data_IF_442817740620
#
_entry.id   IF_442817740620
#
_cell.length_a   1.000
_cell.length_b   1.000
_cell.length_c   1.000
_cell.angle_alpha   90.00
_cell.angle_beta   90.00
_cell.angle_gamma   90.00
#
_symmetry.space_group_name_H-M   'P 1'
#
loop_
_entity.id
_entity.type
_entity.pdbx_description
1 polymer ?
#
# COMPACT_ATOMS: atom_id res chain seq x y z
N UNK A 1 12.38 -16.53 2.06
CA UNK A 1 13.65 -16.30 2.10
C UNK A 1 14.04 -16.91 3.63
N UNK A 2 14.18 -17.13 4.73
CA UNK A 2 15.23 -16.81 6.12
C UNK A 2 14.35 -18.59 6.22
N UNK A 3 13.31 -19.41 5.78
CA UNK A 3 12.39 -20.43 5.97
C UNK A 3 13.08 -21.54 4.63
N UNK A 4 13.50 -20.99 3.91
CA UNK A 4 13.42 -21.68 2.96
C UNK A 4 14.50 -21.62 1.32
N UNK A 5 15.23 -20.69 2.07
CA UNK A 5 17.10 -20.54 1.26
C UNK A 5 18.06 -20.57 2.02
N UNK A 6 18.35 -21.56 2.78
CA UNK A 6 19.06 -21.60 3.93
C UNK A 6 20.58 -20.75 3.60
N UNK A 7 20.73 -21.54 2.17
CA UNK A 7 22.32 -20.74 1.80
C UNK A 7 22.27 -19.69 1.50
N UNK A 8 21.21 -18.74 1.45
CA UNK A 8 21.27 -17.23 1.82
C UNK A 8 22.35 -16.56 2.68
N UNK A 9 23.24 -15.50 2.22
CA UNK A 9 24.33 -15.33 3.12
C UNK A 9 24.14 -14.15 4.52
N UNK A 10 23.94 -13.28 3.66
CA UNK A 10 23.20 -12.20 4.98
C UNK A 10 22.24 -11.92 4.01
N UNK A 11 21.40 -11.10 4.92
CA UNK A 11 20.49 -9.83 4.53
C UNK A 11 20.39 -8.63 5.42
N UNK A 12 21.43 -7.84 4.62
CA UNK A 12 21.39 -5.97 4.55
C UNK A 12 20.12 -5.79 4.81
N UNK A 13 20.02 -5.23 6.44
CA UNK A 13 18.27 -3.99 6.27
C UNK A 13 18.92 -2.78 6.17
N UNK A 14 18.68 -1.90 4.83
CA UNK A 14 19.04 -0.48 5.47
C UNK A 14 17.73 0.15 6.87
N UNK A 15 18.35 0.62 7.52
CA UNK A 15 17.01 0.81 8.52
C UNK A 15 17.15 2.13 8.70
N UNK A 16 16.09 3.14 8.44
CA UNK A 16 16.64 4.59 8.95
C UNK A 16 16.51 4.72 11.05
N UNK A 17 17.44 5.13 11.25
CA UNK A 17 17.73 5.59 12.88
C UNK A 17 19.14 6.08 12.59
N UNK A 18 18.95 6.88 14.02
CA UNK A 18 20.34 7.74 14.03
C UNK A 18 21.56 7.48 14.61
N UNK A 19 21.76 6.15 14.34
CA UNK A 19 22.51 5.30 14.87
C UNK A 19 22.74 3.48 14.44
N UNK A 20 24.00 2.90 15.09
CA UNK A 20 23.65 1.45 14.98
C UNK A 20 23.01 1.08 15.78
N UNK A 21 23.10 1.40 16.60
CA UNK A 21 21.95 0.80 18.00
C UNK A 21 20.46 1.18 18.00
N UNK A 22 20.79 2.33 17.34
CA UNK A 22 18.80 2.32 17.79
C UNK A 22 18.25 1.20 16.49
N UNK A 23 19.10 1.30 15.25
CA UNK A 23 19.06 0.50 13.86
C UNK A 23 18.94 -1.38 14.27
N UNK A 24 19.81 -1.86 15.31
CA UNK A 24 19.63 -3.08 16.02
C UNK A 24 18.51 -2.99 16.99
N UNK A 25 18.49 -2.57 17.22
CA UNK A 25 16.75 -2.03 18.54
C UNK A 25 15.70 -2.05 17.77
N UNK A 26 15.66 -1.61 16.20
CA UNK A 26 14.42 -1.30 15.79
C UNK A 26 14.30 -2.97 14.78
N UNK A 27 15.44 -3.82 14.46
CA UNK A 27 15.74 -4.70 14.03
C UNK A 27 15.13 -6.05 14.76
N UNK A 28 15.78 -5.74 16.04
CA UNK A 28 14.94 -6.77 17.05
C UNK A 28 13.53 -6.35 17.24
N UNK A 29 13.00 -5.65 17.51
CA UNK A 29 11.70 -5.08 17.63
C UNK A 29 10.67 -5.58 16.65
N UNK A 30 10.91 -5.25 15.82
CA UNK A 30 10.08 -5.10 14.56
C UNK A 30 10.16 -6.75 13.67
N UNK A 31 10.94 -6.93 13.89
CA UNK A 31 11.84 -8.65 13.02
C UNK A 31 12.00 -9.27 13.96
N UNK A 32 13.01 -9.19 14.55
CA UNK A 32 13.52 -10.57 15.22
C UNK A 32 12.09 -11.23 16.17
N UNK A 33 11.80 -10.12 16.96
CA UNK A 33 10.69 -10.52 18.01
C UNK A 33 8.90 -10.68 17.59
N UNK A 34 8.56 -10.00 16.36
CA UNK A 34 7.57 -10.43 15.97
C UNK A 34 6.94 -11.64 16.00
N UNK A 35 5.60 -12.00 15.54
CA UNK A 35 5.10 -13.17 15.93
C UNK A 35 4.99 -13.63 14.24
N UNK A 36 5.45 -12.81 13.55
CA UNK A 36 5.50 -13.40 12.34
C UNK A 36 6.69 -14.17 11.70
N UNK A 37 7.95 -14.32 12.55
CA UNK A 37 8.83 -15.47 12.59
C UNK A 37 8.15 -16.56 13.30
N UNK A 38 7.35 -16.77 14.20
CA UNK A 38 7.40 -17.67 14.81
C UNK A 38 7.53 -19.31 14.50
N UNK A 39 7.17 -19.25 13.20
CA UNK A 39 7.81 -20.64 12.45
C UNK A 39 9.01 -20.94 12.45
N UNK A 40 9.76 -19.59 12.35
CA UNK A 40 11.30 -19.89 12.16
C UNK A 40 12.06 -20.18 14.24
N UNK A 41 10.89 -19.31 14.71
CA UNK A 41 11.21 -19.25 16.53
C UNK A 41 11.44 -21.43 16.63
N UNK A 42 10.11 -21.74 16.15
CA UNK A 42 9.70 -23.07 16.22
C UNK A 42 10.77 -24.39 15.64
N UNK A 43 11.18 -23.82 14.45
CA UNK A 43 12.36 -24.53 13.77
C UNK A 43 13.42 -24.29 14.60
N UNK A 44 14.08 -23.34 15.14
CA UNK A 44 15.67 -23.40 15.45
C UNK A 44 15.49 -22.80 17.01
N UNK A 45 14.00 -23.34 17.73
CA UNK A 45 14.32 -23.36 19.49
C UNK A 45 15.16 -22.19 19.66
N UNK A 46 16.23 -22.47 20.67
CA UNK A 46 16.89 -21.81 21.55
C UNK A 46 18.05 -21.04 20.85
N UNK A 47 18.08 -21.70 19.72
CA UNK A 47 19.38 -20.96 18.40
C UNK A 47 18.50 -20.36 18.08
N UNK A 48 17.05 -19.93 17.67
CA UNK A 48 16.43 -18.29 16.64
C UNK A 48 17.12 -17.34 16.65
N UNK A 49 17.35 -17.01 17.98
CA UNK A 49 17.86 -15.66 17.88
C UNK A 49 19.21 -15.29 17.68
N UNK A 50 20.02 -16.22 18.13
CA UNK A 50 21.57 -16.54 16.99
C UNK A 50 21.85 -16.84 15.74
N UNK A 51 20.39 -17.92 15.01
CA UNK A 51 20.39 -17.72 13.73
C UNK A 51 19.89 -16.34 12.93
N UNK A 52 18.72 -15.62 13.24
CA UNK A 52 18.46 -14.42 13.22
C UNK A 52 19.63 -13.34 12.77
N UNK A 53 20.48 -13.20 13.68
CA UNK A 53 21.44 -12.10 14.02
C UNK A 53 22.36 -12.66 13.68
N UNK A 54 22.65 -14.15 12.78
CA UNK A 54 23.92 -14.06 11.82
C UNK A 54 23.53 -13.95 10.31
N UNK A 55 22.36 -14.01 10.23
CA UNK A 55 21.71 -13.73 8.36
C UNK A 55 21.24 -12.33 8.64
N UNK A 56 20.89 -11.82 9.61
CA UNK A 56 20.08 -9.81 9.44
C UNK A 56 21.44 -9.19 9.92
N UNK A 57 22.00 -8.49 8.59
CA UNK A 57 23.04 -6.87 9.26
C UNK A 57 21.74 -5.84 9.05
N UNK A 58 21.21 -5.49 10.11
CA UNK A 58 20.75 -3.70 10.05
C UNK A 58 22.02 -2.38 9.75
N UNK A 59 21.99 -2.14 8.59
CA UNK A 59 22.32 -1.06 8.17
C UNK A 59 21.71 0.79 8.27
N UNK A 60 22.41 1.53 8.70
CA UNK A 60 22.01 2.61 8.85
C UNK A 60 21.42 3.41 8.08
N UNK A 61 20.51 3.87 7.11
CA UNK A 61 20.29 4.55 6.14
C UNK A 61 19.38 4.89 5.95
N UNK A 62 18.97 5.61 4.79
CA UNK A 62 18.04 6.18 4.26
C UNK A 62 18.21 6.97 2.83
N UNK A 63 16.92 6.23 2.03
CA UNK A 63 16.52 6.12 1.29
C UNK A 63 16.50 7.98 0.71
N UNK A 64 16.37 8.64 1.12
CA UNK A 64 16.17 9.96 0.90
C UNK A 64 17.13 10.31 0.48
N UNK A 65 18.83 9.66 1.03
CA UNK A 65 19.83 10.51 1.15
C UNK A 65 20.61 10.46 0.25
N UNK A 66 21.95 11.17 0.02
CA UNK A 66 23.09 10.73 -0.87
C UNK A 66 23.61 9.49 -0.44
N UNK A 67 24.20 8.69 -1.04
CA UNK A 67 24.80 7.56 -0.93
C UNK A 67 24.02 6.60 0.43
N UNK A 68 22.62 6.55 0.15
CA UNK A 68 21.49 6.23 1.12
C UNK A 68 21.75 6.00 2.75
N UNK A 69 22.37 7.37 3.07
CA UNK A 69 22.49 7.48 4.74
C UNK A 69 23.87 6.83 5.34
N UNK A 70 24.50 6.06 3.73
CA UNK A 70 25.38 4.77 4.57
C UNK A 70 26.63 5.80 4.66
N UNK A 71 27.56 5.30 5.41
CA UNK A 71 28.98 5.49 5.28
C UNK A 71 29.65 5.23 4.50
N UNK A 72 30.79 5.28 4.06
CA UNK A 72 31.56 5.53 2.78
C UNK A 72 31.92 4.02 2.69
N UNK A 73 32.64 3.47 3.80
CA UNK A 73 32.98 2.24 4.07
C UNK A 73 32.07 1.09 3.94
N UNK A 74 31.10 1.48 4.94
CA UNK A 74 30.00 0.52 4.63
C UNK A 74 29.91 0.33 3.68
N UNK A 75 28.96 1.55 3.03
CA UNK A 75 28.39 1.53 1.57
C UNK A 75 29.82 0.60 0.46
N UNK A 76 31.08 0.40 0.26
CA UNK A 76 31.44 0.19 -0.21
C UNK A 76 31.84 -1.37 -0.05
N UNK A 77 31.88 -1.81 1.28
CA UNK A 77 31.62 -3.55 1.46
C UNK A 77 30.64 -4.02 1.25
N UNK A 78 29.25 -3.45 1.26
CA UNK A 78 28.12 -4.05 1.35
C UNK A 78 27.71 -4.46 -0.66
N UNK A 79 28.19 -2.74 -1.26
CA UNK A 79 28.55 -3.27 -2.93
C UNK A 79 29.57 -4.60 -3.25
N UNK A 80 30.35 -5.08 -2.59
CA UNK A 80 31.25 -6.12 -3.03
C UNK A 80 30.45 -7.55 -2.60
N UNK A 81 29.33 -7.38 -1.62
CA UNK A 81 28.42 -9.17 -1.43
C UNK A 81 27.17 -8.87 -1.87
N UNK A 82 26.34 -7.58 -2.18
CA UNK A 82 25.30 -7.77 -3.02
C UNK A 82 25.27 -8.51 -4.42
N UNK A 83 24.45 -9.65 -4.01
CA UNK A 83 24.04 -10.45 -5.56
C UNK A 83 22.21 -9.92 -5.65
N UNK A 84 21.46 -9.08 -4.97
CA UNK A 84 20.25 -8.97 -5.17
C UNK A 84 19.80 -8.22 -4.38
N UNK A 85 19.20 -6.67 -4.88
CA UNK A 85 18.52 -5.31 -4.14
C UNK A 85 17.23 -5.42 -3.93
N UNK A 86 16.27 -5.87 -3.54
CA UNK A 86 14.58 -5.61 -3.17
C UNK A 86 14.56 -4.30 -2.69
N UNK A 87 13.83 -3.05 -3.56
CA UNK A 87 13.67 -2.08 -2.86
C UNK A 87 12.22 -1.73 -2.70
N UNK A 88 11.33 -2.41 -1.41
CA UNK A 88 10.01 -1.64 -1.06
C UNK A 88 10.49 -0.96 -0.17
N UNK A 89 11.17 0.24 0.02
CA UNK A 89 10.87 1.84 0.81
C UNK A 89 10.16 2.57 0.20
N UNK A 90 9.00 2.84 0.54
CA UNK A 90 8.31 3.99 0.24
C UNK A 90 7.55 4.54 1.07
N UNK A 91 6.99 5.86 0.53
CA UNK A 91 5.84 6.36 1.62
C UNK A 91 4.58 5.89 1.27
N UNK A 92 3.93 5.90 1.88
CA UNK A 92 2.63 5.18 1.21
C UNK A 92 1.68 6.14 2.01
N UNK A 93 1.70 6.99 2.50
CA UNK A 93 0.46 8.09 2.78
C UNK A 93 -0.35 8.55 1.48
N UNK A 94 -1.15 8.77 1.01
CA UNK A 94 -1.89 9.26 -0.39
C UNK A 94 -1.91 10.48 0.03
N UNK A 95 -1.59 11.56 0.91
CA UNK A 95 -2.20 13.08 0.88
C UNK A 95 -0.72 13.31 1.71
N UNK A 96 0.44 12.59 1.52
CA UNK A 96 2.20 13.04 1.76
C UNK A 96 2.24 14.92 1.39
N UNK A 97 3.04 15.69 2.07
CA UNK A 97 3.74 16.42 1.28
C UNK A 97 4.53 15.96 0.12
N UNK A 98 4.22 16.73 -1.05
CA UNK A 98 4.89 16.36 -2.12
C UNK A 98 6.40 16.48 -1.97
N UNK A 99 7.17 17.41 -1.36
CA UNK A 99 8.41 17.22 -1.48
C UNK A 99 8.92 15.86 -0.93
N UNK A 100 8.21 15.21 0.36
CA UNK A 100 8.65 14.28 1.16
C UNK A 100 8.67 13.17 -0.13
N UNK A 101 7.00 13.14 -0.53
CA UNK A 101 6.80 11.60 -1.73
C UNK A 101 7.70 11.51 -3.03
N UNK A 102 8.00 12.65 -3.44
CA UNK A 102 9.24 12.64 -4.23
C UNK A 102 10.11 12.44 -3.89
N UNK A 103 11.22 12.74 -2.57
CA UNK A 103 12.33 12.28 -2.37
C UNK A 103 12.46 11.21 -2.06
N UNK A 104 10.98 10.31 -1.53
CA UNK A 104 11.03 9.04 -0.93
C UNK A 104 10.80 7.99 -2.30
N UNK A 105 9.60 8.18 -2.65
CA UNK A 105 9.17 7.29 -3.98
C UNK A 105 9.96 7.48 -5.22
N UNK A 106 10.16 9.04 -5.58
CA UNK A 106 10.84 8.96 -6.75
C UNK A 106 12.08 8.58 -6.98
N UNK A 107 12.94 9.92 -6.21
CA UNK A 107 14.28 9.45 -6.04
C UNK A 107 15.07 8.72 -5.24
N UNK A 108 14.31 8.20 -4.41
CA UNK A 108 15.05 7.22 -3.78
C UNK A 108 14.77 5.97 -4.21
N UNK A 109 13.87 5.31 -5.34
CA UNK A 109 14.59 4.22 -5.79
C UNK A 109 15.58 4.46 -7.27
N UNK A 110 16.00 5.55 -7.59
CA UNK A 110 17.19 6.15 -8.72
C UNK A 110 18.34 6.28 -7.93
N UNK A 111 18.36 6.68 -6.86
CA UNK A 111 19.89 6.79 -5.76
C UNK A 111 19.71 5.56 -5.26
N UNK A 112 19.19 4.01 -4.70
CA UNK A 112 19.24 2.35 -4.73
C UNK A 112 19.95 1.90 -5.70
N UNK A 113 18.97 2.40 -7.23
CA UNK A 113 19.37 1.76 -8.36
C UNK A 113 20.96 3.07 -9.15
N UNK A 114 21.24 3.92 -8.51
CA UNK A 114 22.50 4.48 -8.41
C UNK A 114 23.44 3.54 -7.61
N UNK A 115 23.27 2.93 -6.50
CA UNK A 115 24.10 2.24 -5.71
C UNK A 115 23.90 1.27 -6.38
N UNK A 116 23.23 0.54 -6.82
CA UNK A 116 23.29 -0.94 -7.60
C UNK A 116 24.16 -1.58 -9.18
N UNK A 117 24.60 0.04 -9.28
CA UNK A 117 25.17 -0.05 -10.59
C UNK A 117 26.64 0.47 -10.02
N UNK A 118 27.27 0.31 -8.05
CA UNK A 118 28.59 -0.44 -7.78
C UNK A 118 28.56 -1.21 -8.04
N UNK A 119 27.46 -2.24 -7.27
CA UNK A 119 27.34 -3.47 -7.01
C UNK A 119 27.79 -4.86 -8.22
N UNK A 120 29.23 -4.90 -7.75
CA UNK A 120 29.64 -6.09 -9.21
C UNK A 120 29.20 -7.39 -9.33
N UNK A 121 28.66 -7.71 -8.33
CA UNK A 121 28.08 -9.35 -8.68
C UNK A 121 26.63 -9.14 -8.59
N UNK A 122 25.55 -7.88 -8.49
CA UNK A 122 24.31 -7.84 -8.53
C UNK A 122 23.76 -8.26 -9.94
N UNK A 123 22.47 -9.72 -9.85
CA UNK A 123 22.04 -10.12 -10.96
C UNK A 123 20.89 -9.42 -11.29
N UNK A 124 20.32 -8.90 -9.92
CA UNK A 124 18.54 -8.28 -9.99
C UNK A 124 18.54 -7.38 -9.14
N UNK A 125 17.97 -6.15 -9.87
CA UNK A 125 17.13 -5.08 -9.29
C UNK A 125 15.83 -5.40 -8.85
N UNK A 126 15.20 -5.48 -7.82
CA UNK A 126 13.55 -5.76 -7.75
C UNK A 126 12.80 -4.31 -7.01
N UNK A 127 11.73 -4.05 -7.33
CA UNK A 127 11.13 -2.76 -7.05
C UNK A 127 9.66 -3.07 -7.04
N UNK A 128 9.44 -2.77 -5.51
CA UNK A 128 7.98 -3.02 -5.42
C UNK A 128 7.04 -1.46 -5.83
N UNK A 129 6.36 -1.49 -6.47
CA UNK A 129 5.85 -0.47 -6.97
C UNK A 129 4.31 -0.57 -6.45
N UNK A 130 2.87 -0.37 -7.07
CA UNK A 130 1.61 -1.15 -6.87
C UNK A 130 0.83 -0.85 -8.52
N UNK A 131 0.19 -1.59 -8.20
CA UNK A 131 -1.25 -1.66 -9.63
C UNK A 131 -1.48 -0.18 -9.45
N UNK A 132 -2.10 0.71 -8.84
CA UNK A 132 -2.25 1.70 -8.83
C UNK A 132 -1.27 3.03 -9.56
N UNK A 133 -0.18 2.76 -9.64
CA UNK A 133 1.07 3.61 -10.55
C UNK A 133 0.24 3.47 -11.80
N UNK A 134 -0.83 2.78 -12.34
CA UNK A 134 -1.59 2.96 -13.51
C UNK A 134 -2.52 3.94 -13.51
N UNK A 135 -2.37 4.73 -12.68
CA UNK A 135 -3.23 6.24 -12.70
C UNK A 135 -4.68 6.26 -12.76
N UNK A 136 -5.36 7.04 -12.88
CA UNK A 136 -6.90 6.69 -13.37
C UNK A 136 -6.89 6.29 -14.99
N UNK A 137 -6.55 5.14 -15.23
CA UNK A 137 -6.44 4.79 -16.46
C UNK A 137 -7.57 3.41 -16.21
N UNK A 138 -8.56 3.35 -17.08
CA UNK A 138 -10.18 2.66 -17.12
C UNK A 138 -9.94 1.19 -18.58
N UNK A 139 -10.85 0.41 -17.77
CA UNK A 139 -10.13 -1.15 -18.63
C UNK A 139 -9.75 -1.93 -18.37
N UNK A 140 -9.00 -3.13 -19.41
CA UNK A 140 -7.99 -3.94 -18.91
C UNK A 140 -6.91 -2.77 -19.34
N UNK A 141 -5.86 -3.14 -18.00
CA UNK A 141 -4.59 -2.33 -17.65
C UNK A 141 -3.58 -3.10 -18.07
N UNK A 142 -2.54 -3.06 -18.82
CA UNK A 142 -1.60 -4.14 -19.25
C UNK A 142 -0.48 -3.98 -18.35
N UNK A 143 0.38 -5.09 -17.92
CA UNK A 143 1.64 -5.55 -17.65
C UNK A 143 2.75 -4.38 -18.57
N UNK A 144 2.77 -3.01 -18.61
CA UNK A 144 3.46 -2.59 -19.31
C UNK A 144 4.36 -1.56 -18.42
N UNK A 145 5.81 -1.59 -18.70
CA UNK A 145 6.74 -0.40 -17.73
C UNK A 145 6.60 0.88 -18.53
N UNK A 146 6.77 2.03 -17.42
CA UNK A 146 6.16 3.20 -17.94
C UNK A 146 7.74 4.03 -18.71
N UNK A 147 7.61 4.40 -19.56
CA UNK A 147 8.26 5.24 -20.92
C UNK A 147 8.73 6.54 -19.50
N UNK A 148 10.03 7.19 -19.68
CA UNK A 148 10.25 8.82 -19.01
C UNK A 148 9.71 9.39 -19.87
N UNK A 149 8.88 10.34 -18.86
CA UNK A 149 7.85 11.78 -18.99
C UNK A 149 6.73 11.09 -20.17
N UNK A 150 5.81 9.86 -19.66
CA UNK A 150 5.04 9.31 -19.76
C UNK A 150 3.62 9.69 -18.47
N UNK A 151 2.45 10.61 -19.26
CA UNK A 151 0.71 11.32 -18.50
C UNK A 151 0.28 10.44 -18.94
N UNK A 152 -0.52 10.08 -18.20
CA UNK A 152 -1.99 9.43 -18.45
C UNK A 152 -2.79 9.92 -18.72
N UNK A 153 -2.89 11.02 -18.37
CA UNK A 153 -3.84 12.68 -19.14
C UNK A 153 -3.95 12.89 -20.67
N UNK A 154 -2.70 12.30 -21.04
CA UNK A 154 -2.83 12.20 -22.70
C UNK A 154 -3.51 11.17 -23.03
N UNK A 155 -3.78 9.65 -22.27
CA UNK A 155 -4.16 8.47 -22.88
C UNK A 155 -5.62 8.81 -23.19
N UNK A 156 -6.12 9.68 -22.45
CA UNK A 156 -7.51 10.12 -22.28
C UNK A 156 -8.06 11.27 -23.54
N UNK A 157 -7.06 12.06 -23.73
CA UNK A 157 -7.60 12.51 -24.41
C UNK A 157 -7.32 12.24 -26.22
N UNK A 158 -6.46 11.01 -26.39
CA UNK A 158 -6.33 11.20 -27.61
C UNK A 158 -7.74 10.02 -28.13
N UNK A 159 -8.48 9.73 -27.35
CA UNK A 159 -9.33 9.14 -27.89
C UNK A 159 -10.54 10.17 -27.90
N UNK A 160 -10.52 11.39 -27.61
CA UNK A 160 -11.54 13.07 -27.58
C UNK A 160 -10.76 14.18 -28.72
N UNK A 161 -10.34 14.05 -29.61
CA UNK A 161 -9.71 15.22 -30.96
C UNK A 161 -8.46 15.34 -30.10
N UNK A 162 -7.21 15.70 -31.03
CA UNK A 162 -5.95 16.18 -31.02
C UNK A 162 -6.24 17.95 -30.40
N UNK A 163 -5.32 17.81 -28.79
CA UNK A 163 -5.58 19.40 -28.68
C UNK A 163 -3.65 19.83 -28.59
N UNK A 164 -3.45 20.92 -28.71
CA UNK A 164 -2.69 21.85 -29.09
C UNK A 164 -2.04 21.78 -27.79
N UNK A 165 -0.74 21.34 -27.76
CA UNK A 165 0.17 20.93 -26.52
C UNK A 165 0.02 20.08 -25.31
N UNK A 166 0.08 18.85 -25.24
CA UNK A 166 -0.15 17.61 -24.64
C UNK A 166 1.48 18.16 -22.97
N UNK A 167 0.31 18.10 -21.66
CA UNK A 167 1.53 17.94 -20.57
C UNK A 167 2.52 16.82 -20.67
N UNK A 168 3.65 16.62 -21.27
CA UNK A 168 4.62 16.18 -21.15
C UNK A 168 5.36 16.05 -19.18
N UNK A 169 5.10 14.73 -18.99
CA UNK A 169 5.96 15.21 -17.52
C UNK A 169 7.29 14.92 -16.99
N UNK A 170 7.66 16.40 -17.18
CA UNK A 170 8.81 16.36 -16.32
C UNK A 170 9.17 16.18 -15.01
N UNK A 171 9.95 15.08 -15.15
CA UNK A 171 10.14 14.64 -13.99
C UNK A 171 11.28 15.63 -13.03
N UNK A 172 11.96 15.81 -13.48
CA UNK A 172 12.93 17.24 -12.55
C UNK A 172 12.60 18.51 -12.67
N UNK A 173 11.24 19.28 -13.56
CA UNK A 173 11.09 20.43 -13.40
C UNK A 173 9.56 20.09 -12.26
N UNK A 174 9.46 18.83 -12.06
CA UNK A 174 8.82 18.47 -10.31
C UNK A 174 9.50 18.57 -9.06
N UNK A 175 10.50 18.00 -10.02
CA UNK A 175 11.61 18.10 -8.67
C UNK A 175 11.91 19.18 -7.93
N UNK A 176 12.15 19.99 -8.85
CA UNK A 176 12.64 21.56 -8.63
C UNK A 176 11.75 22.54 -8.11
N UNK A 177 10.63 22.40 -8.72
CA UNK A 177 9.02 22.88 -8.01
C UNK A 177 8.92 22.50 -6.96
N UNK A 178 9.32 21.32 -6.33
CA UNK A 178 8.89 20.85 -4.60
C UNK A 178 9.94 21.54 -4.01
N UNK A 179 11.46 21.98 -4.47
CA UNK A 179 12.32 22.18 -4.12
C UNK A 179 11.96 23.85 -3.69
N UNK A 180 11.82 23.87 -4.92
CA UNK A 180 11.83 26.16 -4.92
C UNK A 180 10.63 26.04 -3.68
N UNK A 181 9.79 25.66 -4.00
CA UNK A 181 8.36 25.98 -2.93
C UNK A 181 8.98 25.03 -1.54
N UNK A 182 9.82 24.65 -1.07
CA UNK A 182 10.07 24.18 0.31
C UNK A 182 10.67 24.86 1.04
N UNK A 183 11.64 26.18 0.25
CA UNK A 183 12.11 27.37 1.49
C UNK A 183 10.96 28.42 1.98
N UNK A 184 10.13 28.36 1.14
CA UNK A 184 9.01 28.73 0.93
C UNK A 184 7.92 28.12 2.31
N UNK A 185 8.26 28.33 3.70
CA UNK A 185 7.86 27.74 4.35
C UNK A 185 6.36 27.61 4.89
N UNK A 186 5.59 28.58 3.55
CA UNK A 186 4.02 28.15 3.36
C UNK A 186 3.00 26.61 4.22
N UNK A 187 3.06 26.82 5.35
CA UNK A 187 2.15 24.82 5.90
C UNK A 187 2.30 24.23 5.13
N UNK A 188 3.22 22.88 5.47
CA UNK A 188 2.45 21.31 5.46
C UNK A 188 1.42 20.98 4.27
N UNK A 189 0.18 21.77 4.34
CA UNK A 189 -1.33 21.43 3.78
C UNK A 189 -0.76 22.40 2.67
N UNK A 190 0.02 23.20 1.45
CA UNK A 190 -0.02 23.73 0.98
C UNK A 190 0.71 23.04 -0.33
N UNK A 191 1.78 22.18 0.47
CA UNK A 191 2.50 20.90 -0.12
C UNK A 191 1.62 19.86 -0.56
N UNK A 192 1.07 19.41 0.44
CA UNK A 192 0.26 18.53 0.01
C UNK A 192 -0.86 18.79 -1.13
N UNK A 193 -1.78 19.48 -0.86
CA UNK A 193 -2.22 20.24 -2.08
C UNK A 193 -1.62 20.56 -3.34
N UNK A 194 -0.67 21.26 -3.37
CA UNK A 194 0.42 20.91 -4.74
C UNK A 194 0.50 19.63 -5.39
N UNK A 195 0.79 18.57 -4.18
CA UNK A 195 0.81 17.23 -4.43
C UNK A 195 0.18 16.41 -5.12
N UNK A 196 -1.15 17.42 -4.58
CA UNK A 196 -2.59 16.09 -5.68
C UNK A 196 -3.36 16.68 -6.63
N UNK A 197 -2.64 18.49 -6.60
CA UNK A 197 -2.54 19.22 -8.07
C UNK A 197 -1.78 18.66 -9.28
N UNK A 198 -0.58 18.31 -8.81
CA UNK A 198 -0.01 17.58 -9.79
C UNK A 198 0.23 16.22 -10.56
N UNK A 199 -0.44 15.63 -9.41
CA UNK A 199 -1.00 13.93 -9.58
C UNK A 199 -2.22 14.59 -10.50
N UNK A 200 -2.85 15.18 -10.38
CA UNK A 200 -4.31 14.96 -11.13
C UNK A 200 -4.34 16.28 -12.56
N UNK A 201 -3.29 16.99 -12.57
CA UNK A 201 -2.98 17.10 -13.81
C UNK A 201 -2.25 16.54 -14.47
N UNK A 202 -1.40 15.26 -14.34
CA UNK A 202 -0.97 14.38 -15.01
C UNK A 202 -1.61 12.85 -15.39
N UNK A 203 -3.11 12.75 -14.56
CA UNK A 203 -3.67 11.76 -14.77
C UNK A 203 -3.71 10.75 -13.29
N UNK A 204 -3.33 11.11 -12.40
CA UNK A 204 -3.17 10.18 -11.07
C UNK A 204 -3.70 10.61 -10.47
N UNK A 205 -4.62 9.71 -9.58
CA UNK A 205 -5.69 10.04 -8.37
C UNK A 205 -5.05 10.86 -7.05
N UNK A 206 -3.84 10.47 -6.67
CA UNK A 206 -3.24 10.81 -5.55
C UNK A 206 -1.38 11.07 -5.94
N UNK A 207 -0.78 12.13 -4.86
CA UNK A 207 0.36 12.13 -4.74
C UNK A 207 1.29 10.75 -4.55
N UNK A 208 0.83 9.47 -3.79
CA UNK A 208 1.38 8.51 -3.88
C UNK A 208 1.98 7.84 -4.84
N UNK A 209 0.54 7.74 -5.79
CA UNK A 209 0.52 6.66 -6.42
C UNK A 209 1.03 7.33 -8.04
N UNK A 210 0.99 8.80 -8.07
CA UNK A 210 2.28 9.37 -9.38
C UNK A 210 3.49 9.71 -8.73
N UNK A 211 3.88 9.54 -7.29
CA UNK A 211 5.33 9.57 -7.41
C UNK A 211 5.85 8.16 -7.28
N UNK A 212 5.01 6.91 -7.07
CA UNK A 212 5.44 5.62 -7.73
C UNK A 212 5.86 5.27 -9.00
N UNK A 213 4.70 6.46 -9.71
CA UNK A 213 5.16 5.74 -11.14
C UNK A 213 6.46 6.64 -11.59
N UNK A 214 6.63 7.82 -11.21
CA UNK A 214 7.57 8.52 -11.61
C UNK A 214 8.88 8.08 -11.27
N UNK A 215 9.10 6.96 -10.08
CA UNK A 215 10.52 6.67 -9.44
C UNK A 215 10.19 5.05 -10.47
N UNK A 216 8.99 4.24 -11.01
CA UNK A 216 9.67 3.52 -12.32
C UNK A 216 9.72 3.93 -13.19
N UNK A 217 9.72 5.55 -13.91
CA UNK A 217 10.16 5.89 -14.87
C UNK A 217 11.75 6.34 -15.16
N UNK A 218 12.14 6.47 -13.64
CA UNK A 218 13.91 6.95 -13.31
C UNK A 218 14.72 5.48 -13.44
N UNK A 219 13.46 4.67 -12.63
CA UNK A 219 14.58 2.94 -12.96
C UNK A 219 14.21 2.49 -14.33
N UNK A 220 13.52 2.67 -14.85
CA UNK A 220 12.89 2.30 -16.78
C UNK A 220 14.20 3.23 -17.40
N UNK A 221 14.37 4.33 -17.06
CA UNK A 221 15.59 5.08 -17.95
C UNK A 221 16.93 5.17 -17.42
N UNK A 222 16.77 4.79 -16.26
CA UNK A 222 18.91 4.88 -15.72
C UNK A 222 18.70 3.64 -15.43
N UNK A 223 18.49 2.30 -15.52
CA UNK A 223 19.07 1.22 -15.14
C UNK A 223 20.00 -0.03 -16.21
N UNK A 224 20.16 0.83 -17.46
CA UNK A 224 21.32 0.77 -18.00
C UNK A 224 20.91 -1.04 -18.48
N UNK A 225 21.76 -1.67 -18.59
CA UNK A 225 22.18 -3.79 -18.47
C UNK A 225 21.29 -4.23 -16.76
N UNK A 226 21.30 -3.92 -15.95
CA UNK A 226 20.72 -4.05 -14.86
C UNK A 226 19.62 -4.76 -15.54
N UNK A 227 19.38 -6.05 -14.70
CA UNK A 227 17.95 -6.72 -14.95
C UNK A 227 16.95 -6.22 -13.99
N UNK A 228 15.87 -5.92 -14.00
CA UNK A 228 14.79 -5.07 -13.10
C UNK A 228 13.75 -5.90 -13.06
N UNK A 229 13.14 -6.03 -12.26
CA UNK A 229 11.90 -6.33 -11.78
C UNK A 229 11.13 -5.99 -11.03
N UNK A 230 9.75 -5.21 -11.66
CA UNK A 230 8.61 -4.10 -10.90
C UNK A 230 7.56 -4.89 -10.65
N UNK A 231 7.42 -5.24 -9.53
CA UNK A 231 6.23 -5.88 -8.60
C UNK A 231 5.28 -4.77 -7.97
N UNK A 232 4.02 -5.10 -9.15
CA UNK A 232 3.02 -3.96 -8.77
C UNK A 232 1.73 -4.68 -7.90
N UNK A 233 1.38 -4.70 -6.41
CA UNK A 233 0.82 -5.36 -5.69
C UNK A 233 -0.95 -4.39 -5.84
N UNK A 234 -1.81 -4.83 -5.95
CA UNK A 234 -2.88 -3.74 -5.65
C UNK A 234 -3.41 -4.14 -4.25
N UNK A 235 -4.46 -3.86 -3.75
CA UNK A 235 -5.05 -3.59 -2.24
C UNK A 235 -4.30 -5.07 -1.55
N UNK A 236 -3.09 -4.83 -1.14
CA UNK A 236 -2.19 -5.69 0.20
C UNK A 236 -3.24 -5.54 1.18
N UNK A 237 -3.57 -7.34 1.78
CA UNK A 237 -4.36 -7.23 2.91
C UNK A 237 -3.87 -8.28 3.78
N UNK A 238 -4.11 -8.72 4.64
CA UNK A 238 -3.79 -9.81 5.59
C UNK A 238 -2.96 -11.26 4.70
N UNK A 239 -2.32 -12.14 5.71
CA UNK A 239 -2.09 -13.44 5.21
C UNK A 239 -3.29 -14.02 4.42
N UNK A 240 -3.41 -14.65 3.59
CA UNK A 240 -4.13 -15.82 3.31
C UNK A 240 -4.35 -17.09 4.06
N UNK A 241 -2.63 -17.92 3.72
CA UNK A 241 -2.51 -18.92 4.59
C UNK A 241 -0.95 -18.87 5.24
N UNK A 242 0.27 -18.57 4.43
CA UNK A 242 1.56 -18.13 4.75
C UNK A 242 1.88 -16.90 5.46
N UNK A 243 3.21 -16.88 6.84
CA UNK A 243 3.51 -18.27 7.36
C UNK A 243 2.03 -18.47 8.38
N UNK A 244 0.92 -18.11 8.71
CA UNK A 244 0.23 -18.35 8.99
C UNK A 244 -1.45 -17.14 9.02
N UNK A 245 -2.71 -17.20 8.57
CA UNK A 245 -3.81 -17.01 8.23
C UNK A 245 -3.84 -15.74 9.20
N UNK A 246 -4.04 -14.76 7.94
CA UNK A 246 -4.67 -13.59 9.22
C UNK A 246 -3.64 -12.10 9.61
N UNK A 247 -2.66 -13.09 9.43
CA UNK A 247 -1.72 -11.54 9.81
C UNK A 247 -1.40 -10.49 9.28
N UNK A 248 -1.63 -9.12 9.59
CA UNK A 248 -1.31 -7.78 8.99
C UNK A 248 -0.74 -6.81 10.08
N UNK A 249 -0.46 -5.98 9.53
CA UNK A 249 0.27 -4.93 10.38
C UNK A 249 0.19 -3.46 10.06
N UNK A 250 -0.75 -2.98 10.84
CA UNK A 250 -1.14 -1.73 11.10
C UNK A 250 -2.84 -1.87 10.43
N UNK A 251 -3.39 -0.43 10.50
CA UNK A 251 -4.65 -0.35 10.29
C UNK A 251 -4.57 0.42 8.44
N UNK A 252 -5.25 0.02 7.16
CA UNK A 252 -4.50 0.64 5.92
C UNK A 252 -5.21 0.33 5.21
N UNK A 253 -5.62 0.84 4.17
CA UNK A 253 -6.10 0.68 2.72
C UNK A 253 -7.50 0.46 3.26
N UNK A 254 -8.00 -1.19 2.89
CA UNK A 254 -9.75 -1.67 3.34
C UNK A 254 -10.33 -1.40 4.84
N UNK A 255 -8.89 -1.77 5.76
CA UNK A 255 -9.01 -1.75 7.28
C UNK A 255 -9.73 -0.58 7.95
N UNK A 256 -9.16 0.73 8.05
CA UNK A 256 -10.18 1.76 8.61
C UNK A 256 -11.52 2.04 7.95
N UNK A 257 -12.15 1.35 6.46
CA UNK A 257 -13.59 1.25 6.39
C UNK A 257 -13.81 0.15 6.60
N UNK A 258 -13.92 -0.88 6.65
CA UNK A 258 -13.77 -1.99 7.87
C UNK A 258 -14.24 -2.00 8.93
N UNK A 259 -13.29 -1.48 10.10
CA UNK A 259 -13.79 -1.14 11.18
C UNK A 259 -14.63 0.03 10.93
N UNK A 260 -14.44 0.97 11.03
CA UNK A 260 -15.70 2.16 10.85
C UNK A 260 -16.91 1.79 10.71
N UNK A 261 -17.16 0.67 9.82
CA UNK A 261 -18.74 0.15 9.01
C UNK A 261 -18.29 -0.72 10.26
N UNK A 262 -17.99 -1.59 11.33
CA UNK A 262 -18.30 -2.43 12.17
C UNK A 262 -18.90 -1.60 13.52
N UNK A 263 -18.06 -1.03 13.82
CA UNK A 263 -18.11 0.07 14.93
C UNK A 263 -19.86 1.14 14.82
N UNK A 264 -20.11 0.93 13.64
CA UNK A 264 -21.42 1.69 13.15
C UNK A 264 -21.16 3.41 13.21
N UNK A 265 -20.25 3.61 12.75
CA UNK A 265 -19.64 5.16 12.37
C UNK A 265 -20.47 5.34 11.28
N UNK A 266 -20.53 4.80 9.66
CA UNK A 266 -20.43 4.31 8.75
C UNK A 266 -21.86 4.22 8.23
N UNK A 267 -23.04 4.35 8.64
CA UNK A 267 -23.82 4.42 7.96
C UNK A 267 -24.14 4.10 6.43
N UNK A 268 -23.30 5.15 5.45
CA UNK A 268 -23.40 5.46 4.46
C UNK A 268 -22.07 5.41 3.97
N UNK A 269 -21.70 5.19 2.54
CA UNK A 269 -20.09 5.58 1.74
C UNK A 269 -20.45 6.21 0.39
N UNK A 270 -19.34 7.10 0.15
CA UNK A 270 -19.69 7.63 -1.50
C UNK A 270 -18.54 6.75 -1.95
N UNK A 271 -19.28 5.81 -2.65
CA UNK A 271 -18.98 4.64 -3.97
C UNK A 271 -20.08 3.92 -4.52
N UNK A 272 -19.43 3.57 -5.73
CA UNK A 272 -20.32 2.74 -6.61
C UNK A 272 -20.50 1.37 -5.72
N UNK A 273 -21.53 0.44 -5.61
CA UNK A 273 -21.54 -0.60 -5.14
C UNK A 273 -20.57 -1.66 -5.78
N UNK A 274 -21.03 -1.64 -7.31
CA UNK A 274 -20.25 -2.49 -8.33
C UNK A 274 -18.99 -2.22 -8.45
N UNK A 275 -18.34 -1.21 -8.23
CA UNK A 275 -16.74 -0.85 -8.29
C UNK A 275 -15.72 -2.15 -8.05
N UNK A 276 -15.16 -2.43 -8.92
CA UNK A 276 -14.11 -3.84 -8.49
C UNK A 276 -13.09 -3.52 -7.33
N UNK A 277 -13.40 -3.87 -6.32
CA UNK A 277 -12.09 -3.67 -5.06
C UNK A 277 -11.22 -4.54 -5.61
N UNK A 278 -9.94 -3.97 -5.83
CA UNK A 278 -8.65 -4.82 -5.98
C UNK A 278 -7.81 -5.04 -4.96
N UNK A 279 -8.12 -6.06 -4.45
CA UNK A 279 -7.40 -6.89 -2.86
C UNK A 279 -6.07 -8.54 -3.83
N UNK A 280 -5.27 -8.51 -2.55
CA UNK A 280 -4.39 -9.25 -2.98
C UNK A 280 -3.72 -9.57 -1.22
N UNK A 281 -3.86 -11.11 -0.78
CA UNK A 281 -3.21 -10.82 0.30
C UNK A 281 -1.76 -10.87 0.38
N UNK A 282 -0.90 -10.54 1.30
CA UNK A 282 0.08 -10.00 1.53
C UNK A 282 1.62 -11.50 0.94
N UNK A 283 0.79 -12.54 1.50
CA UNK A 283 2.01 -14.00 1.15
C UNK A 283 1.64 -13.97 -0.40
N UNK A 284 0.50 -14.10 -0.88
CA UNK A 284 1.01 -14.29 -2.70
C UNK A 284 1.57 -13.36 -3.47
N UNK A 285 1.62 -11.83 -2.97
CA UNK A 285 2.87 -11.12 -3.06
C UNK A 285 4.31 -11.02 -2.98
N UNK A 286 4.25 -11.67 -1.51
CA UNK A 286 5.59 -11.90 -1.17
C UNK A 286 6.26 -13.57 -1.76
N UNK A 287 5.38 -14.28 -2.40
CA UNK A 287 5.77 -15.28 -3.05
C UNK A 287 5.55 -14.81 -4.54
N UNK A 288 4.84 -14.16 -5.28
CA UNK A 288 5.38 -13.90 -6.65
C UNK A 288 6.47 -13.21 -6.63
N UNK A 289 6.87 -12.32 -5.53
CA UNK A 289 7.98 -11.81 -5.79
C UNK A 289 9.35 -12.14 -5.68
N UNK A 290 9.45 -13.77 -4.74
CA UNK A 290 10.28 -14.67 -4.67
C UNK A 290 10.68 -15.55 -6.16
N UNK A 291 9.07 -15.57 -6.95
CA UNK A 291 9.33 -16.13 -8.32
C UNK A 291 10.22 -15.69 -9.03
N UNK A 292 9.31 -14.27 -9.18
CA UNK A 292 10.29 -13.38 -9.99
C UNK A 292 11.59 -13.23 -9.76
N UNK A 293 11.93 -12.82 -8.61
CA UNK A 293 13.51 -13.21 -8.11
C UNK A 293 14.31 -14.42 -8.73
N UNK A 294 13.54 -15.30 -8.50
CA UNK A 294 14.51 -16.80 -8.88
C UNK A 294 14.50 -17.07 -10.35
N UNK A 295 13.19 -16.92 -11.19
CA UNK A 295 13.24 -16.60 -12.61
C UNK A 295 14.03 -15.73 -13.56
N UNK A 296 14.24 -13.96 -12.71
CA UNK A 296 14.83 -13.83 -13.57
C UNK A 296 16.68 -12.90 -12.37
N UNK A 297 16.90 -13.54 -11.17
CA UNK A 297 17.93 -13.53 -10.82
C UNK A 297 19.41 -14.84 -11.40
N UNK A 298 18.36 -15.82 -12.00
CA UNK A 298 19.34 -16.75 -12.42
C UNK A 298 19.82 -16.53 -13.96
N UNK A 299 18.72 -16.07 -14.60
CA UNK A 299 18.75 -15.41 -15.96
C UNK A 299 19.94 -14.24 -16.26
N UNK A 300 20.38 -13.40 -15.30
CA UNK A 300 20.97 -12.48 -15.54
C UNK A 300 20.76 -11.83 -16.79
N UNK A 301 19.45 -11.68 -17.58
CA UNK A 301 19.47 -10.92 -18.85
C UNK A 301 19.01 -9.48 -18.97
N UNK A 302 20.03 -8.68 -19.35
CA UNK A 302 19.36 -6.94 -19.39
C UNK A 302 18.11 -7.22 -19.79
N UNK A 303 16.99 -6.79 -19.00
CA UNK A 303 15.65 -6.79 -19.05
C UNK A 303 14.99 -6.09 -18.23
N UNK A 304 13.19 -5.26 -18.39
CA UNK A 304 12.32 -4.87 -17.29
C UNK A 304 11.42 -5.64 -17.76
N UNK A 305 10.84 -6.43 -16.31
CA UNK A 305 9.26 -7.01 -16.52
C UNK A 305 8.98 -6.45 -15.57
N UNK A 306 7.80 -6.63 -15.53
CA UNK A 306 6.33 -6.40 -14.74
C UNK A 306 5.40 -7.39 -14.08
N UNK A 307 5.09 -7.12 -13.18
CA UNK A 307 4.05 -8.03 -12.75
C UNK A 307 3.18 -7.40 -11.76
N UNK A 308 1.77 -8.02 -12.34
CA UNK A 308 0.40 -6.60 -11.25
C UNK A 308 0.22 -8.23 -10.89
N UNK A 309 0.34 -8.17 -9.37
CA UNK A 309 -0.11 -8.54 -8.40
C UNK A 309 -1.32 -8.72 -7.77
N UNK A 310 -2.50 -9.04 -8.84
CA UNK A 310 -4.07 -8.12 -8.54
C UNK A 310 -5.07 -8.87 -9.09
N UNK A 311 -6.07 -9.25 -8.52
CA UNK A 311 -7.04 -10.27 -8.52
C UNK A 311 -8.58 -9.79 -9.41
N UNK A 312 -7.87 -8.23 -9.88
CA UNK A 312 -9.81 -7.71 -10.45
C UNK A 312 -10.02 -8.56 -11.93
N UNK A 313 -9.33 -9.20 -12.81
CA UNK A 313 -8.92 -9.71 -14.05
C UNK A 313 -9.82 -11.39 -13.84
N UNK A 314 -9.45 -11.76 -12.64
CA UNK A 314 -9.31 -13.30 -12.62
C UNK A 314 -10.45 -13.92 -11.49
N UNK A 315 -10.61 -12.74 -10.61
CA UNK A 315 -11.33 -13.34 -9.23
C UNK A 315 -11.93 -11.92 -8.79
N UNK A 316 -12.79 -11.20 -9.39
CA UNK A 316 -13.09 -9.66 -9.25
C UNK A 316 -13.91 -9.98 -7.70
N UNK A 317 -13.60 -9.20 -6.74
CA UNK A 317 -13.87 -8.65 -5.54
C UNK A 317 -14.64 -7.55 -5.80
N UNK A 318 -15.93 -7.34 -5.66
CA UNK A 318 -17.11 -6.08 -5.76
C UNK A 318 -17.40 -5.51 -4.19
N UNK A 319 -17.23 -4.06 -4.47
CA UNK A 319 -17.31 -3.15 -3.18
C UNK A 319 -18.44 -3.50 -1.98
N UNK A 320 -19.81 -3.85 -2.86
CA UNK A 320 -21.06 -4.10 -2.21
C UNK A 320 -20.83 -5.57 -1.17
N UNK A 321 -19.85 -6.47 -2.19
CA UNK A 321 -19.42 -8.10 -1.40
C UNK A 321 -18.22 -7.56 -0.11
N UNK A 322 -17.61 -6.81 0.16
CA UNK A 322 -16.85 -6.41 0.74
C UNK A 322 -17.43 -5.99 2.21
N UNK A 323 -18.67 -4.99 1.76
CA UNK A 323 -19.59 -4.75 3.14
C UNK A 323 -20.54 -6.05 3.42
N UNK A 324 -21.17 -6.57 2.42
CA UNK A 324 -22.06 -7.81 3.18
C UNK A 324 -20.97 -8.32 3.89
N UNK A 325 -19.95 -9.32 3.39
CA UNK A 325 -19.28 -9.80 3.91
C UNK A 325 -18.80 -9.63 5.83
N UNK A 326 -18.44 -8.13 5.90
CA UNK A 326 -18.19 -7.49 6.92
C UNK A 326 -19.20 -7.26 7.93
N UNK A 327 -20.50 -7.07 7.02
CA UNK A 327 -21.77 -7.10 8.31
C UNK A 327 -22.35 -8.25 8.47
N UNK A 328 -21.92 -9.48 7.89
CA UNK A 328 -22.31 -10.96 8.66
C UNK A 328 -21.32 -11.34 9.46
N UNK A 329 -20.22 -11.08 9.42
CA UNK A 329 -19.18 -10.97 10.80
C UNK A 329 -20.01 -10.01 11.91
N UNK A 330 -19.88 -8.68 11.88
CA UNK A 330 -19.90 -7.63 12.86
C UNK A 330 -21.76 -7.57 13.01
N UNK A 331 -22.66 -8.52 12.43
CA UNK A 331 -23.65 -9.20 13.03
C UNK A 331 -23.59 -9.92 13.79
N UNK A 332 -22.28 -11.16 13.79
CA UNK A 332 -22.42 -12.11 14.87
C UNK A 332 -21.45 -11.98 16.04
N UNK A 333 -20.40 -11.05 15.48
CA UNK A 333 -19.54 -10.21 16.36
C UNK A 333 -19.47 -9.11 16.50
N UNK A 334 -20.51 -8.48 17.52
CA UNK A 334 -20.42 -6.80 17.49
C UNK A 334 -19.68 -6.43 18.15
N UNK A 335 -19.36 -5.05 17.83
CA UNK A 335 -18.49 -4.59 19.00
C UNK A 335 -19.28 -4.24 20.13
N UNK A 336 -18.62 -3.39 21.17
CA UNK A 336 -19.57 -3.09 22.57
C UNK A 336 -18.80 -1.25 22.57
N UNK A 337 -19.99 -0.92 23.01
CA UNK A 337 -20.03 0.80 22.97
C UNK A 337 -19.30 1.13 24.11
N UNK A 338 -18.89 2.41 24.47
CA UNK A 338 -18.11 2.78 25.69
C UNK A 338 -19.10 2.37 27.36
N UNK A 339 -20.07 2.30 26.99
CA UNK A 339 -20.93 1.61 27.96
C UNK A 339 -21.64 -0.34 28.17
N UNK A 340 -20.61 -0.68 27.20
CA UNK A 340 -21.24 -2.03 27.41
C UNK A 340 -22.46 -2.53 26.48
N UNK A 341 -22.67 -1.96 25.46
CA UNK A 341 -24.06 -2.17 24.93
C UNK A 341 -23.18 -2.50 23.16
N UNK A 342 -23.78 -3.81 22.98
CA UNK A 342 -23.47 -4.21 21.11
C UNK A 342 -24.12 -2.94 20.46
N UNK A 343 -23.05 -2.55 20.02
CA UNK A 343 -23.39 -1.69 18.71
C UNK A 343 -23.74 -2.46 17.51
N UNK A 344 -25.35 -2.26 17.02
CA UNK A 344 -26.21 -2.26 15.56
C UNK A 344 -25.66 -1.82 14.59
N UNK A 345 -25.35 -2.82 13.82
CA UNK A 345 -25.32 -2.00 11.99
C UNK A 345 -26.60 -2.34 11.57
N UNK A 346 -26.25 -1.13 10.62
CA UNK A 346 -27.43 -1.26 9.75
C UNK A 346 -26.65 -1.62 8.18
N UNK A 347 -27.54 -1.70 6.91
CA UNK A 347 -27.03 -1.56 5.41
C UNK A 347 -26.22 -0.23 5.12
N UNK A 348 -25.17 -0.37 4.34
CA UNK A 348 -25.09 0.92 4.37
C UNK A 348 -25.25 0.93 3.24
N UNK A 349 -26.03 2.24 3.33
CA UNK A 349 -26.56 3.19 1.99
C UNK A 349 -25.09 3.67 1.30
N UNK A 350 -25.32 3.78 -0.13
CA UNK A 350 -24.14 4.36 -0.87
C UNK A 350 -24.88 5.46 -1.64
N UNK A 351 -23.80 6.22 -2.17
CA UNK A 351 -24.15 7.60 -2.81
C UNK A 351 -23.08 7.81 -3.85
N UNK A 352 -23.18 8.71 -5.26
CA UNK A 352 -22.79 8.81 -6.20
C UNK A 352 -22.04 10.43 -6.12
N UNK A 353 -22.55 11.20 -5.05
CA UNK A 353 -22.32 12.56 -4.82
C UNK A 353 -21.62 12.95 -3.32
N UNK A 354 -20.49 13.82 -3.41
CA UNK A 354 -20.39 13.76 -2.13
C UNK A 354 -21.34 15.28 -1.24
N UNK A 355 -22.30 15.69 -2.43
CA UNK A 355 -23.09 16.73 -1.26
C UNK A 355 -24.51 15.68 -0.52
N UNK A 356 -24.60 14.62 -1.31
CA UNK A 356 -25.83 14.01 -0.59
C UNK A 356 -25.41 13.15 -0.21
N UNK A 357 -24.43 12.55 0.44
CA UNK A 357 -23.23 11.75 1.18
C UNK A 357 -23.40 12.50 2.11
N UNK A 358 -23.02 14.06 2.35
CA UNK A 358 -22.48 15.03 3.42
C UNK A 358 -23.78 15.10 4.31
N UNK A 359 -24.59 15.16 3.34
CA UNK A 359 -26.39 16.31 3.91
C UNK A 359 -26.56 14.79 4.54
N UNK A 360 -26.67 13.17 3.91
CA UNK A 360 -26.92 12.48 4.42
C UNK A 360 -26.03 11.78 6.15
N UNK A 361 -24.82 11.84 5.75
CA UNK A 361 -23.96 11.74 6.89
C UNK A 361 -24.50 12.70 8.19
N UNK A 362 -24.77 14.26 7.79
CA UNK A 362 -24.81 15.05 8.92
C UNK A 362 -26.40 14.95 9.20
N UNK A 363 -26.94 14.32 8.67
CA UNK A 363 -28.53 14.13 9.70
C UNK A 363 -28.84 12.85 10.31
N UNK A 364 -28.06 11.91 9.98
CA UNK A 364 -28.05 10.53 10.73
C UNK A 364 -27.24 10.85 12.26
N UNK A 365 -25.70 11.49 12.10
CA UNK A 365 -24.79 12.19 13.37
C UNK A 365 -26.13 12.65 14.19
N UNK A 366 -26.48 13.73 13.25
CA UNK A 366 -28.20 14.56 14.23
C UNK A 366 -29.17 13.48 14.55
N UNK A 367 -29.42 12.37 14.32
CA UNK A 367 -30.05 11.61 15.03
C UNK A 367 -29.80 10.74 15.99
N UNK A 368 -28.50 10.37 15.75
CA UNK A 368 -27.97 9.46 16.93
C UNK A 368 -27.51 10.11 17.93
N UNK A 369 -26.88 11.73 18.21
CA UNK A 369 -26.55 12.39 19.09
C UNK A 369 -27.90 12.87 20.00
N UNK A 370 -29.26 12.89 19.55
CA UNK A 370 -30.78 13.23 19.78
C UNK A 370 -30.70 14.51 19.96
N UNK A 371 -30.28 14.88 18.97
CA UNK A 371 -30.14 16.85 18.52
C UNK A 371 -31.22 16.95 17.98
N UNK A 372 -32.02 16.16 17.60
CA UNK A 372 -33.21 16.84 17.09
C UNK A 372 -34.57 16.92 18.01
N UNK A 373 -34.39 15.67 18.88
CA UNK A 373 -35.09 15.11 20.19
C UNK A 373 -34.96 16.45 21.65
N UNK A 374 -34.05 17.28 21.28
CA UNK A 374 -33.17 17.86 22.67
C UNK A 374 -34.23 19.42 22.61
N UNK A 375 -34.82 19.69 23.68
CA UNK A 375 -35.94 20.66 24.23
C UNK A 375 -34.10 21.58 24.56
N UNK A 376 -33.13 22.03 24.18
CA UNK A 376 -32.15 22.32 24.37
C UNK A 376 -32.34 24.01 24.89
N UNK A 377 -32.72 23.90 25.93
CA UNK A 377 -32.89 25.25 26.70
C UNK A 377 -31.40 25.39 27.26
N UNK A 378 -30.52 25.21 26.92
CA UNK A 378 -28.85 25.62 27.32
C UNK A 378 -28.32 25.73 25.52
N UNK A 379 -28.02 26.84 25.43
CA UNK A 379 -27.16 28.02 24.21
C UNK A 379 -26.06 26.59 24.08
N UNK A 380 -25.15 26.90 25.53
CA UNK A 380 -23.84 26.38 25.43
C UNK A 380 -23.44 25.14 24.80
N UNK A 381 -24.59 24.26 25.64
CA UNK A 381 -24.42 22.64 25.06
C UNK A 381 -24.64 22.27 23.75
N UNK A 382 -25.48 23.42 23.16
CA UNK A 382 -26.44 23.28 22.03
C UNK A 382 -24.92 23.19 20.86
N UNK A 383 -24.05 24.62 21.09
CA UNK A 383 -23.07 24.90 20.40
C UNK A 383 -22.19 23.77 20.35
N UNK A 384 -21.99 23.27 21.56
CA UNK A 384 -20.94 22.26 21.57
C UNK A 384 -20.85 20.98 21.13
N UNK A 385 -22.41 20.13 20.83
CA UNK A 385 -22.84 19.10 20.21
C UNK A 385 -22.78 19.58 18.65
N UNK A 386 -23.45 20.57 18.61
CA UNK A 386 -23.06 20.95 16.82
C UNK A 386 -21.78 21.13 16.70
N UNK A 387 -20.85 21.55 17.26
CA UNK A 387 -19.52 21.38 16.75
C UNK A 387 -18.59 20.16 16.93
N UNK A 388 -19.44 19.32 17.78
CA UNK A 388 -18.79 18.03 18.04
C UNK A 388 -19.44 17.56 16.70
N UNK A 389 -20.93 17.10 15.84
CA UNK A 389 -21.25 17.07 15.07
C UNK A 389 -20.36 17.11 13.66
N UNK A 390 -20.31 18.42 13.59
CA UNK A 390 -19.66 18.64 12.18
C UNK A 390 -18.12 18.62 12.27
N UNK A 391 -17.34 18.63 12.99
CA UNK A 391 -16.33 18.05 13.37
C UNK A 391 -16.19 16.41 12.78
N UNK A 392 -17.65 15.59 13.07
CA UNK A 392 -17.63 14.22 12.77
C UNK A 392 -17.95 13.84 11.38
N UNK A 393 -18.73 14.86 11.10
CA UNK A 393 -19.37 15.05 9.54
C UNK A 393 -18.02 15.23 8.78
N UNK A 394 -17.47 15.89 8.85
CA UNK A 394 -15.94 16.64 8.39
C UNK A 394 -15.05 15.76 8.08
N UNK A 395 -14.93 14.87 9.16
CA UNK A 395 -13.94 13.56 9.15
C UNK A 395 -13.99 12.51 8.32
N UNK A 396 -15.63 12.35 8.43
CA UNK A 396 -16.25 11.07 7.71
C UNK A 396 -15.82 11.38 5.95
N UNK A 397 -16.21 12.73 5.59
CA UNK A 397 -16.50 13.51 4.58
C UNK A 397 -14.76 13.15 3.99
N UNK A 398 -14.19 13.87 4.82
CA UNK A 398 -12.99 13.60 4.31
C UNK A 398 -12.11 12.42 4.21
N UNK A 399 -12.64 11.43 4.77
CA UNK A 399 -12.38 9.82 4.84
C UNK A 399 -13.26 9.25 3.43
N UNK A 400 -13.92 9.53 2.87
CA UNK A 400 -14.81 9.19 1.77
C UNK A 400 -14.23 10.04 0.47
N UNK A 401 -13.70 11.78 0.96
CA UNK A 401 -12.78 11.88 -0.63
C UNK A 401 -11.41 11.46 -0.84
N UNK A 402 -11.29 11.03 0.51
CA UNK A 402 -9.75 10.13 0.51
C UNK A 402 -9.77 8.78 -0.35
N UNK A 403 -10.78 7.69 -0.22
CA UNK A 403 -11.37 7.41 -0.77
C UNK A 403 -11.99 7.04 -2.26
N UNK A 404 -12.82 7.75 -2.64
CA UNK A 404 -13.45 7.87 -3.63
C UNK A 404 -12.73 7.25 -5.12
N UNK A 405 -11.14 7.92 -5.26
CA UNK A 405 -10.57 7.92 -6.48
C UNK A 405 -10.20 6.35 -6.53
N UNK A 406 -10.86 5.41 -5.58
CA UNK A 406 -10.67 3.78 -5.50
C UNK A 406 -12.23 3.10 -5.54
N UNK A 407 -12.80 3.81 -5.11
CA UNK A 407 -14.66 3.68 -4.52
C UNK A 407 -15.33 3.94 -6.03
N UNK A 408 -14.68 4.19 -7.24
CA UNK A 408 -15.04 4.34 -8.63
C UNK A 408 -14.11 4.44 -9.61
N UNK A 409 -13.14 3.29 -9.10
CA UNK A 409 -12.27 2.70 -9.83
C UNK A 409 -12.84 2.09 -10.79
N UNK A 410 -12.61 2.18 -12.53
CA UNK A 410 -13.20 1.72 -13.59
C UNK A 410 -11.60 0.53 -13.93
N UNK A 411 -10.73 0.56 -13.65
CA UNK A 411 -9.64 -0.07 -13.93
C UNK A 411 -9.57 -1.69 -13.73
N UNK A 412 -8.81 -2.59 -14.62
CA UNK A 412 -8.99 -3.84 -13.97
C UNK A 412 -7.50 -4.04 -14.33
N UNK A 413 -6.90 -4.82 -13.86
CA UNK A 413 -5.36 -4.79 -13.87
C UNK A 413 -5.26 -6.43 -14.48
N UNK A 414 -4.46 -6.13 -15.56
CA UNK A 414 -4.47 -7.74 -16.13
C UNK A 414 -3.20 -8.39 -15.63
N UNK A 415 -2.76 -9.72 -15.66
CA UNK A 415 -1.94 -10.45 -14.31
C UNK A 415 -1.55 -11.46 -15.63
N UNK A 416 -1.29 -11.53 -16.62
CA UNK A 416 -1.34 -12.39 -17.96
C UNK A 416 0.58 -13.38 -17.61
N UNK A 417 1.46 -11.85 -17.38
CA UNK A 417 2.79 -12.20 -17.24
C UNK A 417 3.26 -12.96 -15.65
N UNK A 418 1.87 -12.54 -14.69
CA UNK A 418 2.26 -12.96 -13.52
C UNK A 418 1.56 -14.46 -12.86
N UNK A 419 0.71 -14.56 -14.13
CA UNK A 419 -0.21 -16.12 -14.26
C UNK A 419 1.13 -16.98 -15.05
N UNK A 420 1.57 -16.65 -16.21
CA UNK A 420 2.80 -17.05 -16.65
C UNK A 420 3.90 -17.37 -16.11
N UNK A 421 4.25 -16.52 -14.65
CA UNK A 421 5.29 -16.87 -13.96
C UNK A 421 4.99 -17.49 -12.50
N UNK A 422 3.54 -17.78 -12.38
CA UNK A 422 3.44 -19.09 -12.08
C UNK A 422 3.41 -20.54 -12.43
N UNK A 423 2.97 -20.53 -14.16
CA UNK A 423 2.84 -21.74 -14.75
C UNK A 423 3.93 -22.16 -15.07
N UNK A 424 5.22 -21.58 -14.73
CA UNK A 424 6.77 -21.76 -15.28
C UNK A 424 7.04 -22.51 -13.87
N UNK A 425 6.20 -22.57 -12.86
CA UNK A 425 6.99 -23.24 -11.84
C UNK A 425 6.51 -24.87 -11.61
N UNK A 426 7.51 -25.05 -11.16
CA UNK A 426 7.41 -26.97 -10.53
C UNK A 426 6.20 -26.63 -9.90
N UNK A 427 5.47 -28.08 -9.73
CA UNK A 427 4.59 -28.66 -8.97
C UNK A 427 5.11 -28.64 -7.01
N UNK A 428 6.02 -28.73 -7.06
CA UNK A 428 6.15 -28.40 -6.00
C UNK A 428 6.34 -27.41 -5.17
N UNK A 429 7.00 -26.29 -6.50
CA UNK A 429 7.02 -25.06 -6.13
C UNK A 429 5.79 -24.55 -5.71
N UNK A 430 4.94 -24.46 -6.76
CA UNK A 430 3.35 -23.75 -7.46
C UNK A 430 2.87 -24.14 -5.41
N UNK A 431 2.91 -25.55 -5.02
CA UNK A 431 2.61 -25.88 -3.54
C UNK A 431 2.83 -25.18 -2.80
N UNK A 432 4.45 -24.43 -2.36
CA UNK A 432 4.78 -24.23 -1.33
C UNK A 432 5.31 -22.93 -1.85
N UNK A 433 5.14 -22.51 -2.90
CA UNK A 433 4.82 -20.75 -3.17
C UNK A 433 3.95 -20.23 -4.38
N UNK A 434 2.64 -21.04 -4.31
CA UNK A 434 1.51 -20.49 -5.15
C UNK A 434 1.22 -19.50 -4.47
N UNK A 435 0.65 -18.36 -5.77
CA UNK A 435 0.07 -17.03 -5.20
C UNK A 435 -1.00 -16.98 -6.40
N UNK A 436 -1.91 -18.31 -6.48
CA UNK A 436 -3.59 -17.86 -7.45
C UNK A 436 -4.47 -17.22 -7.10
N UNK A 437 -4.46 -16.03 -6.81
CA UNK A 437 -5.95 -15.00 -6.84
C UNK A 437 -6.83 -15.72 -7.32
N UNK A 438 -7.16 -16.87 -8.36
CA UNK A 438 -8.05 -16.80 -8.59
C UNK A 438 -8.49 -18.48 -7.56
N UNK A 439 -8.07 -18.73 -6.90
CA UNK A 439 -8.34 -19.72 -5.88
C UNK A 439 -8.66 -18.96 -4.75
N UNK A 440 -8.87 -18.18 -4.55
CA UNK A 440 -9.20 -17.14 -2.98
C UNK A 440 -11.33 -17.21 -3.38
N UNK A 441 -11.38 -17.65 -2.26
CA UNK A 441 -12.60 -17.80 -1.36
C UNK A 441 -12.97 -16.38 -0.83
N UNK A 442 -13.55 -15.42 -1.54
CA UNK A 442 -13.92 -14.15 -0.72
C UNK A 442 -14.37 -13.86 0.30
N UNK A 443 -15.43 -14.90 0.59
CA UNK A 443 -16.28 -14.99 1.58
C UNK A 443 -15.46 -15.29 2.94
N UNK A 444 -15.04 -16.19 2.58
CA UNK A 444 -14.33 -16.98 3.39
C UNK A 444 -12.75 -16.60 3.95
N UNK A 445 -12.05 -15.62 2.99
CA UNK A 445 -11.25 -14.92 3.05
C UNK A 445 -11.67 -13.56 3.73
N UNK A 446 -12.55 -12.89 3.90
CA UNK A 446 -13.15 -11.77 4.31
C UNK A 446 -13.25 -11.88 6.32
N UNK A 447 -14.62 -13.05 5.72
CA UNK A 447 -15.23 -13.39 6.79
C UNK A 447 -14.22 -14.00 8.18
N UNK A 448 -13.48 -15.18 7.78
CA UNK A 448 -13.01 -15.93 8.61
C UNK A 448 -11.32 -15.60 8.96
N UNK A 449 -10.78 -14.90 7.68
CA UNK A 449 -9.57 -14.74 8.00
C UNK A 449 -8.75 -13.22 8.26
N UNK A 450 -9.35 -12.37 7.23
CA UNK A 450 -8.99 -11.23 7.39
C UNK A 450 -9.50 -10.20 8.46
N UNK A 451 -11.01 -10.29 8.93
CA UNK A 451 -11.82 -9.62 9.64
C UNK A 451 -11.32 -9.82 11.22
N UNK A 452 -11.16 -11.38 11.56
CA UNK A 452 -10.58 -12.28 13.03
C UNK A 452 -8.77 -11.44 13.13
N UNK A 453 -8.19 -11.46 11.67
CA UNK A 453 -6.71 -11.02 11.93
C UNK A 453 -7.17 -9.55 11.85
N UNK A 454 -7.45 -9.12 11.38
CA UNK A 454 -7.42 -7.34 11.73
C UNK A 454 -7.78 -7.35 13.66
N UNK A 455 -9.08 -7.80 13.42
CA UNK A 455 -9.55 -7.87 15.12
C UNK A 455 -8.01 -8.40 16.29
N UNK A 456 -7.42 -9.16 16.11
CA UNK A 456 -5.99 -9.87 16.88
C UNK A 456 -4.96 -9.15 16.62
N UNK A 457 -4.65 -8.31 16.02
CA UNK A 457 -3.18 -8.16 15.12
C UNK A 457 -3.68 -6.74 15.31
N UNK A 458 -4.50 -5.80 15.03
CA UNK A 458 -4.15 -4.37 14.88
C UNK A 458 -5.41 -3.87 16.37
N UNK A 459 -6.24 -4.57 16.43
CA UNK A 459 -7.38 -4.28 17.71
C UNK A 459 -7.07 -4.66 18.87
N UNK A 460 -5.60 -5.39 18.84
CA UNK A 460 -5.20 -6.64 20.38
C UNK A 460 -6.59 -6.99 21.23
N UNK A 461 -7.44 -7.26 20.16
CA UNK A 461 -8.85 -7.65 21.39
C UNK A 461 -9.60 -6.72 22.17
N UNK A 462 -9.00 -5.48 21.34
CA UNK A 462 -10.47 -4.24 21.88
C UNK A 462 -11.74 -4.13 21.05
N UNK A 463 -12.51 -4.89 21.86
CA UNK A 463 -14.12 -4.87 21.38
C UNK A 463 -14.44 -4.14 21.71
N UNK A 464 -14.09 -2.63 22.69
CA UNK A 464 -14.95 -1.55 22.98
C UNK A 464 -13.94 -0.50 21.80
N UNK A 465 -14.96 0.24 20.82
CA UNK A 465 -15.05 1.53 20.07
C UNK A 465 -14.99 2.47 20.91
N UNK A 466 -13.95 3.14 20.67
CA UNK A 466 -12.89 4.28 21.58
C UNK A 466 -13.43 5.64 20.75
#
# INVERSE_FOLDING_TARGET
>A
MLRTVPDVGKIFLLIKAKDKDAAMDRMKSEIIDSELFKCLEQIHGKSYKAFMLNKLVPIVGNVCESNLGMDADSASEIAKEVDVIVNSAANTVFDERYDIALDTNTRGPSRLLGFAKKCKKLSLFLHVSTAYANGERQGIILEKPFCMGESIARERIISESPPISLPVLDIDAEIKLALDLRENAAATQKMKELGLERARLHGWQNTYVFTKAMGEMLISSMRGDIPVVIIRPSIIESTCRDPFPGWIQGNRMLDPLILSYGKGQLPGFLADPKTVTDVVPADMVVNATMAAMAKHGIAGQPGLSVYQVASSLVNPLVFNDVINFSRDYFTASPFMDSKGKRITIMGMKFFSSINDFSSYIWDEIGQQSGLMDADISDPMLSRRLEMKRKKKVDYVTHFAKMYEPYAFYGGWFDNSNTQKLMEEMSGEEMTNFGFDVGSIDWEDYISNVHIPGLMRHVMKGRLVAG
#
